data_IF_187088925890
#
_entry.id   IF_187088925890
#
_cell.length_a   1.000
_cell.length_b   1.000
_cell.length_c   1.000
_cell.angle_alpha   90.00
_cell.angle_beta   90.00
_cell.angle_gamma   90.00
#
_symmetry.space_group_name_H-M   'P 1'
#
loop_
_entity.id
_entity.type
_entity.pdbx_description
1 polymer ?
#
# COMPACT_ATOMS: atom_id res chain seq x y z
N UNK A 1 -72.98 -32.13 5.46
CA UNK A 1 -71.81 -32.17 5.20
C UNK A 1 -72.03 -30.82 4.31
N UNK A 2 -71.31 -29.90 4.52
CA UNK A 2 -71.49 -28.42 3.66
C UNK A 2 -70.92 -28.51 2.50
N UNK A 3 -71.85 -27.56 1.87
CA UNK A 3 -70.87 -27.54 0.59
C UNK A 3 -69.65 -27.39 0.10
N UNK A 4 -68.69 -27.57 -0.82
CA UNK A 4 -67.68 -27.17 -1.02
C UNK A 4 -67.47 -25.48 -1.56
N UNK A 5 -68.62 -25.14 -1.56
CA UNK A 5 -68.87 -23.70 -2.62
C UNK A 5 -68.10 -22.75 -1.27
N UNK A 6 -68.25 -23.36 -0.21
CA UNK A 6 -67.78 -21.96 1.31
C UNK A 6 -66.03 -22.50 1.57
N UNK A 7 -65.63 -23.13 0.63
CA UNK A 7 -63.83 -22.61 0.96
C UNK A 7 -63.81 -21.68 -0.28
N UNK A 8 -63.56 -20.25 0.57
CA UNK A 8 -63.12 -19.13 -0.26
C UNK A 8 -61.80 -19.37 0.18
N UNK A 9 -61.20 -19.19 -1.39
CA UNK A 9 -59.81 -19.03 -1.39
C UNK A 9 -58.38 -18.59 -0.72
N UNK A 10 -58.37 -18.75 0.16
CA UNK A 10 -57.69 -17.59 1.10
C UNK A 10 -56.88 -16.67 -0.36
N UNK A 11 -56.80 -15.52 -0.18
CA UNK A 11 -56.12 -14.46 -0.85
C UNK A 11 -54.60 -14.92 -0.43
N UNK A 12 -53.95 -15.49 -1.39
CA UNK A 12 -52.66 -15.75 -1.47
C UNK A 12 -51.87 -14.58 -2.34
N UNK A 13 -52.25 -13.34 -1.78
CA UNK A 13 -51.04 -12.27 -2.08
C UNK A 13 -49.79 -12.60 -1.19
N UNK A 14 -49.11 -13.23 -1.95
CA UNK A 14 -47.53 -13.58 -1.73
C UNK A 14 -47.05 -12.32 -1.98
N UNK A 15 -46.92 -11.29 -1.45
CA UNK A 15 -45.96 -9.97 -1.33
C UNK A 15 -44.96 -10.50 -1.63
N UNK A 16 -44.83 -10.85 -3.64
CA UNK A 16 -43.63 -11.11 -3.83
C UNK A 16 -42.57 -9.75 -3.71
N UNK A 17 -41.62 -9.55 -2.54
CA UNK A 17 -41.56 -8.45 -2.36
C UNK A 17 -40.63 -7.89 -3.79
N UNK A 18 -41.17 -6.58 -3.96
CA UNK A 18 -40.85 -6.02 -5.50
C UNK A 18 -39.78 -5.53 -5.45
N UNK A 19 -38.72 -5.78 -5.82
CA UNK A 19 -37.41 -6.03 -6.20
C UNK A 19 -37.42 -3.93 -6.64
N UNK A 20 -37.89 -2.95 -5.78
CA UNK A 20 -37.99 -1.79 -6.85
C UNK A 20 -36.42 -0.99 -7.18
N UNK A 21 -36.41 -0.48 -7.77
CA UNK A 21 -35.31 0.09 -8.75
C UNK A 21 -34.64 1.18 -7.42
N UNK A 22 -34.85 1.33 -6.65
CA UNK A 22 -34.59 2.11 -5.30
C UNK A 22 -33.89 1.08 -4.66
N UNK A 23 -34.24 -0.11 -4.19
CA UNK A 23 -33.52 -1.13 -3.62
C UNK A 23 -31.95 -1.64 -4.40
N UNK A 24 -32.54 -1.33 -5.97
CA UNK A 24 -31.46 -1.63 -6.75
C UNK A 24 -30.30 -0.97 -6.63
N UNK A 25 -30.62 0.18 -6.66
CA UNK A 25 -29.78 1.47 -6.70
C UNK A 25 -29.34 1.77 -5.10
N UNK A 26 -30.06 1.73 -4.12
CA UNK A 26 -29.48 1.30 -2.72
C UNK A 26 -28.19 0.09 -2.61
N UNK A 27 -28.45 -0.87 -2.91
CA UNK A 27 -27.52 -2.21 -3.43
C UNK A 27 -26.09 -1.71 -3.82
N UNK A 28 -26.40 -0.80 -4.91
CA UNK A 28 -25.26 -0.50 -5.91
C UNK A 28 -24.30 0.85 -5.35
N UNK A 29 -25.31 1.69 -4.95
CA UNK A 29 -24.47 2.60 -3.64
C UNK A 29 -23.69 2.24 -2.96
N UNK A 30 -24.20 0.90 -1.66
CA UNK A 30 -23.27 0.65 -0.86
C UNK A 30 -21.99 -0.43 -1.46
N UNK A 31 -22.32 -0.70 -2.57
CA UNK A 31 -21.15 -1.48 -2.97
C UNK A 31 -19.79 -1.14 -3.52
N UNK A 32 -20.75 0.35 -3.91
CA UNK A 32 -19.38 1.66 -4.25
C UNK A 32 -18.88 1.83 -3.19
N UNK A 33 -19.69 2.20 -2.15
CA UNK A 33 -18.86 2.44 -1.41
C UNK A 33 -17.82 2.07 -0.33
N UNK A 34 -17.97 0.74 -0.50
CA UNK A 34 -17.14 -0.13 0.29
C UNK A 34 -16.19 -0.52 -0.75
N UNK A 35 -16.10 -0.42 -1.93
CA UNK A 35 -14.87 -0.28 -3.22
C UNK A 35 -14.06 1.32 -2.62
N UNK A 36 -14.62 2.06 -2.57
CA UNK A 36 -13.69 3.04 -2.39
C UNK A 36 -13.34 2.93 -0.71
N UNK A 37 -13.60 2.44 -0.19
CA UNK A 37 -13.06 2.50 1.67
C UNK A 37 -12.24 1.52 1.27
N UNK A 38 -12.33 0.73 0.51
CA UNK A 38 -11.04 -1.04 0.65
C UNK A 38 -10.51 -0.27 -0.29
N UNK A 39 -10.31 -0.05 -1.17
CA UNK A 39 -9.12 1.09 -1.77
C UNK A 39 -8.33 2.30 -1.18
N UNK A 40 -9.10 3.43 -0.84
CA UNK A 40 -8.33 4.38 0.48
C UNK A 40 -7.99 3.19 1.53
N UNK A 41 -8.36 2.12 2.11
CA UNK A 41 -7.50 1.74 3.03
C UNK A 41 -6.79 1.20 2.73
N UNK A 42 -6.13 0.47 1.71
CA UNK A 42 -5.03 -0.32 0.83
C UNK A 42 -4.01 0.31 0.49
N UNK A 43 -4.47 1.73 -0.09
CA UNK A 43 -3.57 2.71 -0.24
C UNK A 43 -3.06 3.37 1.19
N UNK A 44 -3.54 3.58 1.75
CA UNK A 44 -2.90 4.25 3.22
C UNK A 44 -1.85 2.82 3.90
N UNK A 45 -2.29 1.76 3.87
CA UNK A 45 -1.68 0.60 4.20
C UNK A 45 -0.24 0.63 3.69
N UNK A 46 -0.16 0.90 2.43
CA UNK A 46 1.15 0.70 1.37
C UNK A 46 2.20 1.81 1.37
N UNK A 47 1.24 3.13 1.64
CA UNK A 47 2.70 4.14 1.87
C UNK A 47 2.90 4.26 3.42
N UNK A 48 2.64 3.16 4.71
CA UNK A 48 3.36 3.13 5.23
C UNK A 48 4.12 2.25 5.21
N UNK A 49 3.90 1.29 5.12
CA UNK A 49 4.72 0.30 4.57
C UNK A 49 5.70 0.95 4.03
N UNK A 50 5.55 1.24 2.70
CA UNK A 50 6.55 1.85 1.42
C UNK A 50 7.91 2.82 2.79
N UNK A 51 6.89 3.77 4.05
CA UNK A 51 7.90 4.51 4.37
C UNK A 51 8.75 3.70 5.29
N UNK A 52 8.14 2.72 5.94
CA UNK A 52 9.00 1.79 7.04
C UNK A 52 9.81 1.13 6.10
N UNK A 53 10.02 0.36 4.99
CA UNK A 53 10.82 0.01 4.06
C UNK A 53 11.30 1.06 3.59
N UNK A 54 11.53 2.11 3.03
CA UNK A 54 12.63 3.42 2.78
C UNK A 54 13.39 3.84 3.84
N UNK A 55 13.08 3.73 5.24
CA UNK A 55 13.54 3.94 6.63
C UNK A 55 14.60 2.86 6.76
N UNK A 56 14.26 1.27 6.75
CA UNK A 56 15.23 0.15 6.76
C UNK A 56 16.08 0.34 5.91
N UNK A 57 15.89 0.89 4.81
CA UNK A 57 17.05 1.26 3.42
C UNK A 57 17.85 1.80 3.57
N UNK A 58 17.03 3.68 4.57
CA UNK A 58 18.37 3.73 4.63
C UNK A 58 19.32 4.09 6.08
N UNK A 59 19.02 3.43 7.09
CA UNK A 59 19.43 2.80 8.44
C UNK A 59 20.36 1.54 7.37
N UNK A 60 20.41 0.96 6.96
CA UNK A 60 21.19 -0.34 5.96
C UNK A 60 22.04 0.94 5.32
N UNK A 61 21.79 1.80 4.25
CA UNK A 61 22.70 2.41 3.62
C UNK A 61 23.92 3.11 4.12
N UNK A 62 23.30 3.60 5.86
CA UNK A 62 24.32 4.66 6.76
C UNK A 62 24.94 3.62 7.27
N UNK A 63 24.60 1.89 7.46
CA UNK A 63 25.39 1.37 8.13
C UNK A 63 26.59 0.94 7.52
N UNK A 64 26.36 0.59 6.05
CA UNK A 64 26.95 0.26 4.90
C UNK A 64 28.26 1.35 4.98
N UNK A 65 27.57 2.26 4.75
CA UNK A 65 28.53 3.70 4.43
C UNK A 65 29.36 3.89 5.68
N UNK A 66 29.61 3.53 6.48
CA UNK A 66 30.07 3.86 8.03
C UNK A 66 30.95 2.56 7.98
N UNK A 67 31.13 1.17 7.51
CA UNK A 67 31.58 -0.12 6.91
C UNK A 67 33.08 0.15 6.16
N UNK A 68 32.67 0.89 4.89
CA UNK A 68 33.22 1.87 3.71
C UNK A 68 34.19 2.73 4.76
N UNK A 69 33.85 3.35 5.36
CA UNK A 69 34.62 4.68 5.81
C UNK A 69 35.76 3.39 6.73
N UNK A 70 35.27 2.84 7.64
CA UNK A 70 36.21 2.42 8.51
C UNK A 70 37.34 1.31 8.16
N UNK A 71 36.73 0.71 6.80
CA UNK A 71 37.87 0.07 6.14
C UNK A 71 38.78 0.96 4.69
N UNK A 72 38.74 2.24 5.24
CA UNK A 72 39.71 2.91 4.57
C UNK A 72 39.37 2.91 3.31
N UNK A 73 38.03 2.60 2.31
CA UNK A 73 37.89 3.20 0.91
C UNK A 73 36.50 3.43 1.02
N UNK A 74 35.99 4.76 1.15
CA UNK A 74 34.56 4.92 0.93
C UNK A 74 33.81 5.11 -0.17
N UNK A 75 33.32 4.49 -0.52
CA UNK A 75 31.80 4.01 -1.47
C UNK A 75 30.60 4.51 -1.27
N UNK A 76 29.98 5.33 -1.93
CA UNK A 76 28.54 5.30 -1.27
C UNK A 76 27.68 3.39 -1.94
N UNK A 77 26.61 3.46 -0.70
CA UNK A 77 26.48 1.95 -0.96
C UNK A 77 25.49 1.16 -1.99
N UNK A 78 25.28 0.97 -2.83
CA UNK A 78 24.62 0.39 -3.80
C UNK A 78 23.69 -0.32 -3.50
N UNK A 79 22.55 -1.12 -4.27
CA UNK A 79 21.55 -2.33 -4.08
C UNK A 79 21.89 -3.11 -3.35
N UNK A 80 23.27 -3.81 -4.33
CA UNK A 80 23.67 -5.27 -3.94
C UNK A 80 24.43 -5.09 -2.89
N UNK A 81 24.84 -3.86 -2.24
CA UNK A 81 25.61 -3.75 -0.63
C UNK A 81 24.79 -3.72 0.32
N UNK A 82 23.27 -3.66 0.40
CA UNK A 82 22.09 -3.28 1.37
C UNK A 82 21.46 -4.68 1.19
N UNK A 83 21.25 -5.19 0.27
CA UNK A 83 20.72 -6.90 0.08
C UNK A 83 20.74 -7.85 1.31
N UNK A 84 21.82 -7.73 2.12
CA UNK A 84 22.11 -8.40 2.93
C UNK A 84 21.63 -7.81 4.19
N UNK A 85 21.57 -7.05 4.35
CA UNK A 85 20.94 -5.85 5.58
C UNK A 85 19.39 -5.76 5.74
N UNK A 86 18.62 -6.19 4.43
CA UNK A 86 17.43 -5.05 4.41
C UNK A 86 16.74 -6.66 3.50
N UNK A 87 17.18 -7.40 3.50
CA UNK A 87 16.74 -9.15 3.12
C UNK A 87 15.85 -8.60 1.49
N UNK A 88 15.57 -9.88 1.09
CA UNK A 88 14.90 -9.98 -0.18
C UNK A 88 13.14 -9.48 0.09
N UNK A 89 12.52 -9.50 0.56
CA UNK A 89 11.45 -8.59 0.83
C UNK A 89 11.42 -7.71 0.38
N UNK A 90 11.70 -7.00 1.22
CA UNK A 90 12.20 -5.06 0.79
C UNK A 90 12.78 -4.91 -0.41
N UNK A 91 13.55 -5.66 -1.01
CA UNK A 91 14.53 -5.50 -2.29
C UNK A 91 13.43 -6.15 -3.52
N UNK A 92 12.42 -6.97 -3.07
CA UNK A 92 11.50 -7.54 -4.01
C UNK A 92 10.67 -6.35 -4.92
N UNK A 93 10.94 -6.26 -5.89
CA UNK A 93 10.67 -5.32 -7.45
C UNK A 93 10.85 -4.21 -6.92
N UNK A 94 12.03 -3.57 -6.14
CA UNK A 94 12.01 -2.48 -5.49
C UNK A 94 13.47 -1.86 -6.16
N UNK A 95 13.42 -0.50 -6.29
CA UNK A 95 14.97 -0.24 -6.97
C UNK A 95 15.12 1.21 -6.47
N UNK A 96 16.51 1.05 -5.34
CA UNK A 96 16.94 1.54 -4.86
C UNK A 96 18.33 2.53 -5.26
N UNK A 97 18.27 3.51 -5.13
CA UNK A 97 18.69 4.69 -5.05
C UNK A 97 19.52 5.28 -4.11
N UNK A 98 20.24 5.40 -3.64
CA UNK A 98 21.36 5.77 -2.38
C UNK A 98 22.03 7.54 -2.49
N UNK A 99 21.93 8.35 -2.22
CA UNK A 99 22.64 9.70 -2.32
C UNK A 99 23.29 10.23 -1.57
N UNK A 100 24.62 10.28 -1.63
CA UNK A 100 25.74 11.03 -0.57
C UNK A 100 26.12 12.10 -1.61
N UNK A 101 25.87 13.54 -1.41
CA UNK A 101 26.43 14.16 -2.35
C UNK A 101 28.00 14.62 -2.10
N UNK A 102 27.96 14.75 -0.38
CA UNK A 102 29.19 15.17 -0.17
C UNK A 102 30.40 13.88 -0.05
N UNK A 103 30.02 13.17 -0.46
CA UNK A 103 31.17 11.63 -0.40
C UNK A 103 31.86 11.45 1.06
N UNK A 104 30.98 12.26 2.03
CA UNK A 104 31.29 12.19 3.71
C UNK A 104 31.11 10.95 4.61
N UNK A 105 30.28 10.12 3.84
CA UNK A 105 29.36 8.99 4.66
C UNK A 105 28.56 9.66 5.12
N UNK A 106 28.14 10.18 5.29
CA UNK A 106 26.81 10.89 5.70
C UNK A 106 25.62 11.00 4.71
N UNK A 107 24.50 9.88 4.38
CA UNK A 107 23.86 9.76 3.68
C UNK A 107 22.85 10.68 3.91
N UNK A 108 23.02 11.77 2.07
CA UNK A 108 21.20 13.01 2.25
C UNK A 108 20.27 12.04 2.12
N UNK A 109 20.05 11.29 1.49
CA UNK A 109 18.69 10.56 1.27
C UNK A 109 19.16 9.60 0.21
N UNK A 110 17.78 8.91 0.21
CA UNK A 110 17.33 7.74 -0.40
C UNK A 110 16.54 8.11 -1.29
N UNK A 111 16.35 7.26 -2.38
CA UNK A 111 15.15 7.30 -3.47
C UNK A 111 14.90 5.41 -3.28
N UNK A 112 13.39 4.78 -3.00
CA UNK A 112 13.17 3.87 -3.00
C UNK A 112 11.75 4.09 -3.47
N UNK A 113 11.93 3.21 -4.67
CA UNK A 113 10.70 2.98 -5.67
C UNK A 113 10.58 1.26 -5.53
N UNK A 114 9.00 1.53 -5.36
CA UNK A 114 8.41 0.00 -5.64
C UNK A 114 6.90 0.25 -6.30
N UNK A 115 6.66 -0.61 -7.01
CA UNK A 115 5.11 -0.93 -7.89
C UNK A 115 4.80 0.92 -8.24
N UNK A 116 5.59 1.45 -8.85
CA UNK A 116 5.40 2.55 -9.38
C UNK A 116 5.21 3.87 -8.16
N UNK A 117 5.33 3.66 -6.84
CA UNK A 117 5.38 4.62 -5.83
C UNK A 117 7.11 5.27 -5.85
N UNK A 118 7.24 6.28 -5.45
CA UNK A 118 8.90 6.60 -5.43
C UNK A 118 8.73 7.44 -3.76
N UNK A 119 9.02 6.63 -3.06
CA UNK A 119 9.25 7.33 -1.57
C UNK A 119 10.66 7.92 -1.66
N UNK A 120 11.22 9.23 -1.44
CA UNK A 120 11.95 9.92 -0.86
C UNK A 120 12.95 10.08 0.49
N UNK A 121 13.13 9.41 0.85
CA UNK A 121 13.72 9.50 2.37
C UNK A 121 14.74 10.73 2.93
N UNK A 122 14.57 11.53 3.40
CA UNK A 122 15.71 12.51 4.37
C UNK A 122 15.59 12.09 5.56
N UNK A 123 16.46 12.09 6.08
CA UNK A 123 16.26 11.97 7.74
C UNK A 123 15.74 13.51 8.56
N UNK A 124 14.49 13.10 8.95
CA UNK A 124 13.78 14.45 9.52
C UNK A 124 12.85 14.89 8.29
N UNK A 125 12.89 14.99 7.13
CA UNK A 125 11.69 15.05 6.35
C UNK A 125 11.71 13.99 5.42
N UNK A 126 10.57 13.30 5.02
CA UNK A 126 9.40 12.62 4.20
C UNK A 126 8.56 12.76 2.94
N UNK A 127 9.14 12.80 2.19
CA UNK A 127 8.04 13.32 0.65
C UNK A 127 7.85 12.17 -0.22
N UNK A 128 6.90 11.43 0.02
CA UNK A 128 6.29 10.08 -0.78
C UNK A 128 5.28 10.62 -2.33
N UNK A 129 5.63 10.09 -3.21
CA UNK A 129 5.17 11.14 -4.33
C UNK A 129 4.83 10.10 -5.18
N UNK A 130 3.31 10.03 -6.37
CA UNK A 130 3.31 8.81 -6.76
C UNK A 130 4.07 9.23 -8.32
N UNK A 131 4.98 8.70 -8.94
CA UNK A 131 5.37 8.44 -10.41
C UNK A 131 4.46 8.89 -11.21
N UNK A 132 4.57 9.87 -12.50
CA UNK A 132 3.33 10.45 -13.04
C UNK A 132 3.01 9.44 -14.40
#
# INVERSE_FOLDING_TARGET
MNPIKNYEYAPVEKEIPGFSRGFALAVVIILGAVVIIITGLVQGFNQTADYASARVVYLAATAKAIEFTSSGSYAVPVQNDLLPLIGEEINADATISVVDENQDAFIDYIVYTRNGLVTKYIPGDVVVTAEK
#
